data_IF_867142701397
#
_entry.id   IF_867142701397
#
_cell.length_a   1.000
_cell.length_b   1.000
_cell.length_c   1.000
_cell.angle_alpha   90.00
_cell.angle_beta   90.00
_cell.angle_gamma   90.00
#
_symmetry.space_group_name_H-M   'P 1'
#
loop_
_entity.id
_entity.type
_entity.pdbx_description
1 polymer ?
#
# COMPACT_ATOMS: atom_id res chain seq x y z
N UNK A 1 8.05 12.43 5.66
CA UNK A 1 6.82 13.27 5.39
C UNK A 1 6.23 13.53 4.12
N UNK A 2 4.95 13.10 4.61
CA UNK A 2 4.46 13.40 3.32
C UNK A 2 3.49 14.41 2.89
N UNK A 3 4.47 15.03 2.05
CA UNK A 3 3.60 16.29 1.48
C UNK A 3 2.96 17.66 2.42
N UNK A 4 2.76 17.37 3.47
CA UNK A 4 2.41 18.61 4.56
C UNK A 4 3.59 18.91 5.37
N UNK A 5 4.05 19.90 4.38
CA UNK A 5 5.35 20.73 5.10
C UNK A 5 5.24 21.73 6.96
N UNK A 6 4.17 21.65 7.21
CA UNK A 6 3.42 21.48 8.62
C UNK A 6 3.92 20.36 9.26
N UNK A 7 3.92 19.41 9.26
CA UNK A 7 3.65 18.56 10.32
C UNK A 7 5.50 17.85 10.26
N UNK A 8 6.10 17.69 11.73
CA UNK A 8 7.22 16.90 11.57
C UNK A 8 7.04 15.85 12.94
N UNK A 9 8.53 14.75 12.96
CA UNK A 9 8.34 13.62 13.38
C UNK A 9 8.24 14.73 15.07
N UNK A 10 7.70 14.55 16.27
CA UNK A 10 8.34 15.32 17.83
C UNK A 10 8.04 14.04 18.57
N UNK A 11 9.07 14.80 19.76
CA UNK A 11 9.19 13.98 20.77
C UNK A 11 7.45 14.54 21.79
N UNK A 12 6.79 13.63 22.70
CA UNK A 12 6.02 13.78 22.99
C UNK A 12 6.80 13.89 24.55
N UNK A 13 7.07 14.67 25.39
CA UNK A 13 7.80 14.14 26.47
C UNK A 13 7.05 13.91 27.76
N UNK A 14 6.36 12.65 27.78
CA UNK A 14 5.66 11.79 28.79
C UNK A 14 6.02 10.57 28.89
N UNK A 15 5.63 9.56 29.54
CA UNK A 15 6.50 8.19 30.14
C UNK A 15 7.33 7.65 29.01
N UNK A 16 7.25 7.05 28.10
CA UNK A 16 8.44 6.61 27.37
C UNK A 16 8.73 7.30 26.06
N UNK A 17 8.69 8.33 26.05
CA UNK A 17 9.15 9.45 25.07
C UNK A 17 8.27 8.85 23.29
N UNK A 18 6.95 8.92 23.30
CA UNK A 18 6.03 8.66 21.91
C UNK A 18 6.38 9.75 21.26
N UNK A 19 7.02 8.98 19.61
CA UNK A 19 7.08 9.59 18.57
C UNK A 19 5.81 9.89 17.92
N UNK A 20 5.91 11.31 17.85
CA UNK A 20 4.37 11.58 17.44
C UNK A 20 4.44 12.64 16.59
N UNK A 21 2.98 12.92 15.15
CA UNK A 21 3.34 14.14 14.31
C UNK A 21 2.83 15.29 15.14
N UNK A 22 3.56 16.14 14.89
CA UNK A 22 3.39 17.92 15.27
C UNK A 22 3.56 18.59 14.33
N UNK A 23 2.70 19.89 14.85
CA UNK A 23 2.86 20.96 13.49
C UNK A 23 4.77 21.53 13.97
N UNK A 24 5.46 21.49 12.53
CA UNK A 24 6.34 22.30 12.94
C UNK A 24 6.08 23.81 12.54
N UNK A 25 6.91 24.33 14.30
CA UNK A 25 6.95 25.59 14.32
C UNK A 25 8.17 25.89 14.45
N UNK A 26 8.58 27.42 13.62
CA UNK A 26 10.09 28.28 13.60
C UNK A 26 10.56 27.78 14.96
N UNK A 27 11.98 27.32 15.05
CA UNK A 27 12.62 27.09 15.94
C UNK A 27 12.05 25.81 16.82
N UNK A 28 11.34 24.88 16.39
CA UNK A 28 11.05 23.35 17.56
C UNK A 28 12.33 23.03 17.52
N UNK A 29 13.05 22.55 18.34
CA UNK A 29 14.22 21.88 18.66
C UNK A 29 13.94 20.30 18.48
N UNK A 30 12.30 20.04 19.11
CA UNK A 30 11.86 18.33 19.46
C UNK A 30 11.67 18.24 17.79
N UNK A 31 11.42 18.62 16.37
CA UNK A 31 11.15 18.22 15.31
C UNK A 31 11.84 18.39 14.76
N UNK A 32 13.19 18.44 14.59
CA UNK A 32 14.66 19.23 13.72
C UNK A 32 15.18 17.10 13.72
N UNK A 33 14.71 16.44 12.48
CA UNK A 33 15.63 15.34 12.74
C UNK A 33 16.95 14.92 12.01
N UNK A 34 17.92 14.52 12.52
CA UNK A 34 19.51 13.89 11.74
C UNK A 34 19.14 12.55 11.09
N UNK A 35 19.29 12.34 10.47
CA UNK A 35 19.89 11.00 9.72
C UNK A 35 21.20 10.59 8.80
N UNK A 36 21.77 9.66 9.98
CA UNK A 36 22.51 9.19 9.58
C UNK A 36 23.13 7.98 9.09
N UNK A 37 23.59 7.52 8.28
CA UNK A 37 24.32 6.08 7.93
C UNK A 37 24.85 5.18 8.33
N UNK A 38 24.19 3.88 8.72
CA UNK A 38 24.69 3.21 9.69
C UNK A 38 25.96 2.46 8.79
N UNK A 39 27.14 2.89 10.07
CA UNK A 39 28.17 2.12 9.45
C UNK A 39 28.71 0.53 9.35
N UNK A 40 27.75 -0.31 9.36
CA UNK A 40 27.79 -1.47 9.41
C UNK A 40 27.92 -1.99 7.61
N UNK A 41 28.17 -1.92 6.61
CA UNK A 41 28.21 -2.33 5.56
C UNK A 41 26.40 -3.00 4.67
N UNK A 42 25.55 -2.64 5.53
CA UNK A 42 24.19 -2.60 4.96
C UNK A 42 23.76 -1.33 4.26
N UNK A 43 23.42 -1.45 2.81
CA UNK A 43 23.03 -0.38 2.16
C UNK A 43 21.59 -0.35 2.63
N UNK A 44 21.26 1.19 2.46
CA UNK A 44 20.22 1.83 2.77
C UNK A 44 19.43 1.81 4.61
N UNK A 45 20.57 1.74 5.37
CA UNK A 45 20.25 1.43 7.11
C UNK A 45 21.09 2.61 7.29
N UNK A 46 20.03 3.53 7.74
CA UNK A 46 19.77 4.65 8.80
C UNK A 46 19.22 4.42 10.19
N UNK A 47 20.09 5.92 10.81
CA UNK A 47 19.74 5.71 12.01
C UNK A 47 18.92 7.25 12.28
N UNK A 48 18.26 7.55 12.72
CA UNK A 48 17.06 9.13 12.95
C UNK A 48 16.95 9.60 13.99
N UNK A 49 17.36 10.83 14.58
CA UNK A 49 17.65 10.96 15.78
C UNK A 49 17.48 12.88 15.75
N UNK A 50 16.58 13.50 16.89
CA UNK A 50 16.50 14.25 17.31
C UNK A 50 17.42 15.64 17.04
N UNK A 51 17.88 16.23 15.77
CA UNK A 51 19.15 16.94 15.50
C UNK A 51 19.69 17.79 17.25
N UNK A 52 18.81 18.81 17.32
CA UNK A 52 19.29 19.69 18.56
C UNK A 52 19.39 19.00 20.24
N UNK A 53 19.17 17.49 20.22
CA UNK A 53 19.48 16.80 21.58
C UNK A 53 20.11 15.75 21.15
N UNK A 54 20.58 15.61 20.01
CA UNK A 54 21.80 13.91 19.58
C UNK A 54 21.39 13.01 19.86
N UNK A 55 21.83 12.21 19.16
CA UNK A 55 21.62 10.18 19.25
C UNK A 55 21.85 10.01 20.23
N UNK A 56 22.86 10.53 21.52
CA UNK A 56 22.57 9.75 22.94
C UNK A 56 21.36 10.00 23.54
N UNK A 57 21.07 11.01 23.09
CA UNK A 57 19.75 11.04 23.89
C UNK A 57 18.41 10.32 23.12
N UNK A 58 17.65 11.12 22.09
CA UNK A 58 16.63 10.87 21.17
C UNK A 58 16.98 9.88 19.70
N UNK A 59 17.30 9.01 19.70
CA UNK A 59 16.98 7.84 18.38
C UNK A 59 16.01 7.48 18.47
N UNK A 60 15.22 7.14 17.32
CA UNK A 60 14.44 7.07 16.64
C UNK A 60 13.93 4.99 17.03
N UNK A 61 13.11 4.72 17.72
CA UNK A 61 13.50 3.13 18.28
C UNK A 61 11.81 2.70 17.97
N UNK A 62 12.25 1.47 17.35
CA UNK A 62 10.91 0.64 16.78
C UNK A 62 10.34 -0.07 18.09
N UNK A 63 9.10 -0.22 18.51
CA UNK A 63 8.83 -1.40 19.83
C UNK A 63 9.06 -2.61 19.17
N UNK A 64 9.69 -3.36 20.14
CA UNK A 64 10.04 -5.33 20.17
C UNK A 64 8.89 -5.95 19.95
N UNK A 65 8.36 -5.55 19.84
CA UNK A 65 6.57 -6.20 20.00
C UNK A 65 5.68 -5.67 19.32
N UNK A 66 5.75 -6.07 17.64
CA UNK A 66 4.66 -5.69 16.60
C UNK A 66 3.83 -6.16 16.50
N UNK A 67 3.32 -7.10 17.04
CA UNK A 67 2.00 -7.74 17.39
C UNK A 67 0.87 -6.64 18.07
N UNK A 68 1.53 -6.40 19.21
CA UNK A 68 0.52 -5.30 19.60
C UNK A 68 -0.16 -3.77 19.24
N UNK A 69 -1.82 -3.91 18.86
CA UNK A 69 -2.10 -3.03 18.56
C UNK A 69 -1.94 -1.50 19.22
N UNK A 70 -1.29 -1.47 20.27
CA UNK A 70 -0.99 -0.38 20.99
C UNK A 70 0.97 -0.09 21.01
N UNK A 71 2.01 -1.13 19.77
CA UNK A 71 3.00 -0.68 19.53
C UNK A 71 3.01 0.57 19.52
N UNK A 72 4.00 1.39 19.69
CA UNK A 72 4.66 2.87 19.20
C UNK A 72 5.90 2.38 18.96
N UNK A 73 6.30 3.63 17.93
CA UNK A 73 7.66 4.61 17.81
C UNK A 73 8.55 5.04 19.03
N UNK A 74 9.25 5.14 19.43
CA UNK A 74 9.82 5.78 20.92
C UNK A 74 11.23 6.31 20.36
N UNK A 75 11.10 7.87 21.32
CA UNK A 75 12.21 8.17 21.10
C UNK A 75 13.39 7.96 22.15
N UNK A 76 14.60 6.85 22.25
CA UNK A 76 15.14 6.50 22.96
C UNK A 76 17.11 6.98 23.17
N UNK A 77 17.65 6.35 24.33
CA UNK A 77 19.09 6.83 23.40
C UNK A 77 19.46 5.68 22.83
N UNK A 78 20.73 5.86 22.01
CA UNK A 78 21.16 5.19 21.59
C UNK A 78 22.19 3.96 21.73
N UNK A 79 21.69 3.03 21.26
CA UNK A 79 22.06 1.70 22.14
C UNK A 79 22.82 1.04 20.53
N UNK A 80 22.33 1.41 19.93
CA UNK A 80 23.04 0.22 18.40
C UNK A 80 21.79 -0.63 18.30
N UNK A 81 21.20 -0.76 18.74
CA UNK A 81 20.27 -2.34 18.67
C UNK A 81 19.30 -2.48 17.55
N UNK A 82 18.96 -3.48 16.90
CA UNK A 82 18.22 -3.95 15.41
C UNK A 82 17.07 -2.69 15.69
N UNK A 83 16.18 -2.23 16.35
CA UNK A 83 15.00 -1.62 16.51
C UNK A 83 15.12 -0.20 16.41
N UNK A 84 16.67 0.47 16.28
CA UNK A 84 17.15 1.18 15.78
C UNK A 84 17.53 1.83 14.37
N UNK A 85 17.79 1.31 13.89
CA UNK A 85 17.86 0.66 12.33
C UNK A 85 16.71 0.67 11.39
N UNK A 86 16.35 1.85 10.81
CA UNK A 86 15.58 2.08 9.51
C UNK A 86 16.29 1.83 8.11
N UNK A 87 15.06 1.57 7.44
CA UNK A 87 15.52 1.64 6.18
C UNK A 87 14.62 2.47 5.40
N UNK A 88 15.16 3.57 4.65
CA UNK A 88 14.68 4.45 3.77
C UNK A 88 14.41 3.95 2.77
N UNK A 89 13.92 4.08 2.05
CA UNK A 89 13.41 3.87 0.46
C UNK A 89 13.41 4.96 -0.07
N UNK A 90 14.26 5.43 -0.99
CA UNK A 90 14.14 6.51 -2.06
C UNK A 90 13.16 6.20 -3.27
N UNK A 91 12.50 5.32 -3.27
CA UNK A 91 12.10 4.73 -4.71
C UNK A 91 10.48 5.43 -4.52
N UNK A 92 9.85 5.72 -3.43
CA UNK A 92 8.59 6.45 -3.59
C UNK A 92 9.17 7.80 -3.84
N UNK A 93 8.13 8.20 -4.88
CA UNK A 93 7.69 9.64 -4.98
C UNK A 93 6.32 10.00 -4.02
N UNK A 94 6.65 10.78 -3.50
CA UNK A 94 6.27 11.30 -1.94
C UNK A 94 4.49 11.16 -2.86
N UNK A 95 4.03 10.67 -2.55
CA UNK A 95 2.54 10.69 -2.98
C UNK A 95 1.72 11.14 -1.08
N UNK A 96 1.44 12.46 -1.38
CA UNK A 96 0.06 12.79 -0.29
C UNK A 96 -0.25 12.16 0.30
N UNK A 97 0.12 10.86 0.83
CA UNK A 97 -0.90 10.25 2.08
C UNK A 97 -1.10 10.96 3.05
N UNK A 98 -1.70 11.95 3.06
CA UNK A 98 -2.81 12.36 4.62
C UNK A 98 -3.22 11.55 5.62
N UNK A 99 -2.67 9.78 5.10
CA UNK A 99 -3.30 8.93 6.09
C UNK A 99 -3.08 9.21 8.07
N UNK A 100 -3.97 9.51 8.40
CA UNK A 100 -3.72 9.30 9.69
C UNK A 100 -3.36 8.06 10.44
N UNK A 101 -2.07 8.54 11.06
CA UNK A 101 -1.17 7.89 11.84
C UNK A 101 -1.65 6.59 12.55
N UNK A 102 -2.72 5.83 11.62
CA UNK A 102 -3.04 4.09 11.69
C UNK A 102 -2.05 3.02 11.00
N UNK A 103 -1.55 2.60 12.35
CA UNK A 103 -0.91 0.98 11.62
C UNK A 103 -1.23 0.24 10.94
N UNK A 104 -1.24 -0.30 9.33
CA UNK A 104 -1.52 -0.92 8.62
C UNK A 104 -0.99 -2.39 9.08
N UNK A 105 -1.72 -3.34 8.74
CA UNK A 105 -0.91 -4.39 9.34
C UNK A 105 -0.11 -5.00 7.82
N UNK A 106 0.49 -5.89 8.40
CA UNK A 106 0.98 -6.41 7.03
C UNK A 106 0.74 -6.93 6.14
N UNK A 107 0.59 -7.05 4.83
CA UNK A 107 -0.18 -7.59 3.55
C UNK A 107 0.40 -8.67 3.46
N UNK A 108 -1.13 -9.82 3.43
CA UNK A 108 -0.72 -11.43 4.07
C UNK A 108 -0.44 -12.23 2.36
N UNK A 109 0.66 -12.60 2.63
CA UNK A 109 0.49 -13.75 1.59
C UNK A 109 -0.03 -14.24 1.64
N UNK A 110 -0.73 -14.99 0.54
CA UNK A 110 -2.22 -15.99 0.09
C UNK A 110 -0.92 -17.70 0.44
N UNK A 111 -1.85 -18.43 0.58
CA UNK A 111 -1.69 -20.10 0.69
C UNK A 111 -1.37 -20.28 -0.67
N UNK A 112 -1.74 -19.62 -1.57
CA UNK A 112 -1.28 -19.94 -3.14
C UNK A 112 -0.63 -18.77 -3.93
N UNK A 113 0.74 -19.88 -3.72
CA UNK A 113 1.67 -18.87 -3.85
C UNK A 113 2.47 -18.65 -5.21
N UNK A 114 2.59 -17.83 -6.02
CA UNK A 114 3.09 -16.70 -5.54
C UNK A 114 2.42 -15.27 -5.43
N UNK A 115 1.02 -15.87 -4.62
CA UNK A 115 0.25 -14.60 -4.82
C UNK A 115 0.05 -13.91 -3.64
N UNK A 116 -0.34 -12.90 -3.31
CA UNK A 116 -0.35 -11.73 -2.11
C UNK A 116 -1.39 -10.98 -2.00
N UNK A 117 -2.16 -10.91 -1.63
CA UNK A 117 -3.38 -10.13 -1.46
C UNK A 117 -2.89 -8.68 -1.54
N UNK A 118 -3.91 -8.16 -2.83
CA UNK A 118 -3.72 -6.87 -3.14
C UNK A 118 -3.90 -5.11 -2.28
N UNK A 119 -4.32 -6.00 -0.92
CA UNK A 119 -4.59 -4.81 0.10
C UNK A 119 -4.74 -5.38 1.76
N UNK A 120 -5.11 -5.01 1.95
CA UNK A 120 -4.44 -4.91 3.88
C UNK A 120 -6.00 -5.78 4.60
N UNK A 121 -6.56 -5.37 3.94
CA UNK A 121 -8.25 -5.88 4.35
C UNK A 121 -8.67 -7.19 3.37
N UNK A 122 -8.51 -8.22 4.26
CA UNK A 122 -9.12 -9.47 3.29
C UNK A 122 -10.86 -9.88 3.43
N UNK A 123 -11.59 -9.13 4.58
CA UNK A 123 -12.91 -8.35 4.23
C UNK A 123 -14.02 -7.61 3.39
N UNK A 124 -14.80 -7.88 2.91
CA UNK A 124 -15.53 -6.96 2.43
C UNK A 124 -17.03 -7.37 1.59
N UNK A 125 -17.54 -6.44 0.99
CA UNK A 125 -18.85 -6.42 0.85
C UNK A 125 -19.80 -7.11 0.01
N UNK A 126 -18.67 -7.83 -0.81
CA UNK A 126 -19.19 -8.43 -2.19
C UNK A 126 -18.82 -9.44 -2.71
N UNK A 127 -18.52 -10.88 -3.02
CA UNK A 127 -17.94 -11.87 -3.09
C UNK A 127 -18.03 -11.91 -5.04
N UNK A 128 -17.39 -12.85 -5.82
CA UNK A 128 -17.39 -12.93 -6.95
C UNK A 128 -18.85 -13.56 -7.34
N UNK A 129 -19.62 -13.25 -8.48
CA UNK A 129 -20.83 -13.55 -8.43
C UNK A 129 -21.26 -13.30 -10.03
N UNK A 130 -20.81 -14.39 -11.23
CA UNK A 130 -21.17 -14.26 -12.48
C UNK A 130 -22.83 -14.22 -12.88
N UNK A 131 -23.78 -14.37 -12.13
CA UNK A 131 -25.06 -14.99 -11.96
C UNK A 131 -25.89 -13.22 -11.69
N UNK A 132 -25.19 -12.57 -10.87
CA UNK A 132 -25.81 -11.23 -10.63
C UNK A 132 -24.79 -10.12 -10.72
N UNK A 133 -24.20 -9.81 -12.32
CA UNK A 133 -23.05 -9.42 -12.64
C UNK A 133 -21.83 -8.66 -11.83
N UNK A 134 -21.16 -9.80 -11.11
CA UNK A 134 -20.21 -9.26 -10.41
C UNK A 134 -19.15 -9.78 -9.97
N UNK A 135 -18.06 -9.69 -11.46
CA UNK A 135 -16.80 -10.26 -12.18
C UNK A 135 -15.33 -9.73 -10.88
N UNK A 136 -15.76 -10.24 -9.69
CA UNK A 136 -14.47 -10.02 -9.17
C UNK A 136 -14.93 -9.55 -7.52
N UNK A 137 -14.32 -9.54 -6.54
CA UNK A 137 -14.75 -9.75 -5.09
C UNK A 137 -14.19 -7.79 -4.50
N UNK A 138 -15.06 -7.54 -3.71
CA UNK A 138 -15.12 -5.97 -3.11
C UNK A 138 -14.45 -6.32 -1.99
N UNK A 139 -13.37 -5.50 -1.55
CA UNK A 139 -12.76 -5.65 -0.34
C UNK A 139 -12.52 -4.08 0.65
N UNK A 140 -12.88 -4.22 1.71
CA UNK A 140 -13.33 -3.14 2.13
C UNK A 140 -11.76 -2.37 2.49
N UNK A 141 -11.81 -0.68 2.97
CA UNK A 141 -10.40 -0.22 3.76
C UNK A 141 -10.62 0.06 4.68
N UNK A 142 -9.57 -0.27 5.77
CA UNK A 142 -9.31 -0.12 6.74
C UNK A 142 -9.70 0.87 7.57
N UNK A 143 -9.15 2.07 6.46
CA UNK A 143 -9.26 3.59 6.48
C UNK A 143 -10.63 4.06 6.32
N UNK A 144 -11.77 3.83 6.73
CA UNK A 144 -12.82 4.41 6.26
C UNK A 144 -13.06 5.79 7.59
N UNK A 145 -12.70 6.50 6.35
CA UNK A 145 -12.75 8.10 6.85
C UNK A 145 -14.54 8.63 6.87
N UNK A 146 -15.26 9.40 7.79
CA UNK A 146 -15.92 10.04 8.29
C UNK A 146 -16.75 10.94 6.90
N UNK A 147 -15.02 10.81 6.78
CA UNK A 147 -15.39 12.19 5.40
C UNK A 147 -14.98 11.85 3.50
N UNK A 148 -16.22 10.57 2.99
CA UNK A 148 -15.10 9.45 2.39
C UNK A 148 -14.75 10.61 0.92
N UNK A 149 -14.83 11.89 0.77
CA UNK A 149 -14.81 12.17 -0.96
C UNK A 149 -13.24 12.57 -0.80
N UNK A 150 -12.54 13.27 0.25
CA UNK A 150 -11.32 13.48 0.04
C UNK A 150 -10.18 13.16 1.22
N UNK A 151 -9.89 11.86 1.39
CA UNK A 151 -9.44 10.96 2.00
C UNK A 151 -9.18 9.60 1.16
N UNK A 152 -7.82 9.10 0.88
CA UNK A 152 -7.69 8.25 0.10
C UNK A 152 -7.80 6.61 1.39
N UNK A 153 -8.21 6.05 0.54
CA UNK A 153 -8.47 4.72 1.52
C UNK A 153 -7.13 3.69 1.40
N UNK A 154 -6.80 2.50 1.80
CA UNK A 154 -6.00 1.80 2.02
C UNK A 154 -5.49 1.72 0.75
N UNK A 155 -3.90 1.86 0.63
CA UNK A 155 -2.96 1.56 -0.41
C UNK A 155 -3.12 0.00 -1.42
N UNK A 156 -2.86 -0.15 -2.65
CA UNK A 156 -3.38 -0.81 -3.69
C UNK A 156 -1.80 -1.36 -4.24
N UNK A 157 -2.16 -2.35 -4.36
CA UNK A 157 -0.37 -3.14 -4.81
C UNK A 157 -0.98 -4.61 -5.66
N UNK A 158 -0.22 -4.66 -6.80
CA UNK A 158 -0.28 -6.11 -7.67
C UNK A 158 -0.17 -7.32 -6.35
N UNK A 159 -1.18 -8.25 -6.68
CA UNK A 159 -0.60 -9.28 -6.50
C UNK A 159 0.33 -10.42 -7.02
N UNK A 160 1.29 -10.27 -8.13
CA UNK A 160 1.97 -10.71 -8.59
C UNK A 160 2.99 -9.70 -9.31
N UNK A 161 4.29 -9.92 -9.53
CA UNK A 161 4.10 -9.10 -10.83
C UNK A 161 3.60 -9.64 -12.25
N UNK A 162 4.28 -8.37 -13.21
CA UNK A 162 3.47 -8.17 -14.39
C UNK A 162 4.02 -6.92 -15.19
N UNK A 163 3.21 -6.49 -16.08
CA UNK A 163 3.09 -5.33 -16.67
C UNK A 163 2.09 -4.48 -16.78
N UNK A 164 1.82 -3.25 -16.59
CA UNK A 164 0.67 -2.62 -16.62
C UNK A 164 0.24 -2.42 -18.19
N UNK A 165 -1.06 -2.92 -18.52
CA UNK A 165 -1.85 -2.79 -19.86
C UNK A 165 -2.95 -1.83 -19.83
N UNK A 166 -3.61 -1.15 -19.02
CA UNK A 166 -4.02 -0.28 -19.41
C UNK A 166 -4.45 0.35 -18.09
N UNK A 167 -4.61 1.83 -17.69
CA UNK A 167 -4.82 2.83 -17.20
C UNK A 167 -6.34 3.52 -17.67
N UNK A 168 -7.32 3.60 -16.37
CA UNK A 168 -8.24 4.00 -16.56
C UNK A 168 -8.47 5.58 -15.58
N UNK A 169 -8.30 6.91 -16.07
CA UNK A 169 -9.46 7.84 -15.76
C UNK A 169 -10.15 8.29 -15.97
N UNK A 170 -11.09 8.15 -14.89
CA UNK A 170 -12.75 9.07 -14.68
C UNK A 170 -13.60 8.02 -15.43
N UNK A 171 -13.52 7.19 -15.67
CA UNK A 171 -14.13 5.85 -16.19
C UNK A 171 -15.64 5.99 -15.71
N UNK A 172 -16.51 5.69 -16.25
CA UNK A 172 -17.84 5.28 -15.93
C UNK A 172 -18.33 4.99 -14.54
N UNK A 173 -17.78 3.60 -15.23
CA UNK A 173 -18.08 2.44 -14.69
C UNK A 173 -16.84 2.15 -13.75
N UNK A 174 -15.08 2.08 -14.37
CA UNK A 174 -14.77 1.30 -13.55
C UNK A 174 -13.78 2.64 -12.25
N UNK A 175 -14.03 3.89 -12.76
CA UNK A 175 -13.56 5.00 -12.15
C UNK A 175 -12.10 5.06 -12.55
N UNK A 176 -11.19 5.14 -11.71
CA UNK A 176 -9.70 5.61 -11.59
C UNK A 176 -9.48 3.97 -11.76
N UNK A 177 -8.71 3.16 -12.38
CA UNK A 177 -8.15 1.63 -12.17
C UNK A 177 -7.14 1.64 -13.16
N UNK A 178 -6.55 0.51 -12.57
CA UNK A 178 -5.28 -0.32 -13.10
C UNK A 178 -5.56 -1.66 -13.61
N UNK A 179 -5.38 -1.92 -15.26
CA UNK A 179 -5.44 -3.59 -15.10
C UNK A 179 -3.74 -4.39 -15.80
N UNK A 180 -3.11 -5.54 -15.26
CA UNK A 180 -1.58 -5.75 -15.05
C UNK A 180 -1.78 -6.93 -16.18
N UNK A 181 -1.00 -7.39 -16.70
CA UNK A 181 -0.91 -8.13 -17.07
C UNK A 181 0.24 -9.27 -16.98
N UNK A 182 0.09 -10.71 -16.42
CA UNK A 182 1.29 -11.59 -15.98
C UNK A 182 1.61 -13.07 -16.59
N UNK A 183 2.18 -12.95 -17.00
CA UNK A 183 2.12 -14.53 -17.02
C UNK A 183 1.63 -15.14 -15.75
N UNK A 184 0.76 -16.35 -16.19
CA UNK A 184 0.59 -17.48 -15.27
C UNK A 184 1.35 -17.71 -13.86
N UNK A 185 1.91 -17.72 -13.04
CA UNK A 185 2.73 -17.82 -12.52
C UNK A 185 2.30 -19.19 -11.48
N UNK A 186 0.99 -19.84 -11.56
CA UNK A 186 0.67 -20.88 -10.65
C UNK A 186 -0.37 -21.67 -11.59
N UNK A 187 0.10 -22.58 -12.59
CA UNK A 187 -0.97 -23.22 -13.45
C UNK A 187 -1.32 -23.71 -12.83
N UNK A 188 -0.96 -24.64 -11.68
CA UNK A 188 -1.80 -25.87 -10.78
C UNK A 188 -3.36 -25.18 -10.37
N UNK A 189 -2.98 -23.72 -9.54
CA UNK A 189 -4.28 -22.80 -9.06
C UNK A 189 -5.32 -22.57 -10.32
N UNK A 190 -4.36 -22.11 -11.39
CA UNK A 190 -5.53 -21.26 -12.41
C UNK A 190 -4.83 -22.34 -13.67
N UNK A 191 -5.71 -23.03 -13.68
CA UNK A 191 -5.59 -24.15 -14.68
C UNK A 191 -5.96 -23.68 -16.13
N UNK A 192 -6.77 -22.65 -16.10
CA UNK A 192 -7.13 -22.34 -17.87
C UNK A 192 -6.16 -20.74 -18.11
N UNK A 193 -5.42 -21.14 -19.03
CA UNK A 193 -4.34 -19.61 -19.52
C UNK A 193 -3.52 -19.49 -18.99
N UNK A 194 -2.54 -19.54 -19.97
CA UNK A 194 -0.81 -19.08 -19.64
C UNK A 194 -0.52 -17.60 -19.06
N UNK A 195 -1.60 -16.67 -19.35
CA UNK A 195 -1.46 -15.09 -18.72
C UNK A 195 -2.87 -14.82 -18.06
N UNK A 196 -2.56 -14.19 -16.69
CA UNK A 196 -3.74 -13.42 -16.14
C UNK A 196 -3.74 -12.07 -16.33
N UNK A 197 -4.85 -11.48 -16.15
CA UNK A 197 -5.18 -10.39 -16.17
C UNK A 197 -5.57 -10.11 -14.85
N UNK A 198 -5.33 -8.94 -14.21
CA UNK A 198 -5.55 -8.30 -12.78
C UNK A 198 -6.61 -7.18 -12.71
N UNK A 199 -7.44 -6.90 -12.38
CA UNK A 199 -8.05 -5.51 -12.53
C UNK A 199 -7.98 -4.80 -11.12
N UNK A 200 -7.75 -3.58 -11.01
CA UNK A 200 -7.47 -3.21 -10.18
C UNK A 200 -8.76 -1.62 -10.08
N UNK A 201 -9.91 -1.11 -9.11
CA UNK A 201 -11.07 -0.12 -9.89
C UNK A 201 -11.03 0.58 -8.28
N UNK A 202 -11.85 1.76 -8.83
CA UNK A 202 -12.33 2.63 -8.12
C UNK A 202 -11.47 3.43 -7.08
N UNK A 203 -10.11 3.45 -7.81
CA UNK A 203 -9.05 4.31 -6.84
C UNK A 203 -9.16 5.42 -6.20
N UNK A 204 -9.15 6.27 -5.33
CA UNK A 204 -9.30 7.82 -5.31
C UNK A 204 -9.06 8.77 -6.09
N UNK A 205 -8.13 8.53 -6.50
CA UNK A 205 -7.09 9.38 -7.77
C UNK A 205 -6.74 8.77 -9.09
N UNK A 206 -6.34 9.42 -9.82
CA UNK A 206 -5.20 9.15 -10.60
C UNK A 206 -4.55 7.95 -10.45
N UNK A 207 -4.19 6.73 -11.01
CA UNK A 207 -3.20 5.66 -10.98
C UNK A 207 -1.70 6.19 -10.83
N UNK A 208 -0.84 5.57 -9.48
CA UNK A 208 0.36 6.35 -9.93
C UNK A 208 1.35 5.37 -10.88
N UNK A 209 1.06 4.38 -11.62
CA UNK A 209 1.68 4.22 -12.84
C UNK A 209 1.51 4.11 -14.07
N UNK A 210 1.95 4.02 -14.72
CA UNK A 210 1.49 4.14 -16.56
C UNK A 210 1.40 2.65 -16.96
N UNK A 211 0.81 2.99 -18.74
CA UNK A 211 0.58 1.66 -19.50
C UNK A 211 2.42 1.46 -19.53
N UNK A 212 2.99 -0.01 -19.48
CA UNK A 212 3.83 -0.24 -19.94
C UNK A 212 4.45 -0.37 -19.20
N UNK A 213 4.40 0.00 -18.12
CA UNK A 213 5.21 -0.25 -16.69
C UNK A 213 5.40 -1.47 -15.63
N UNK A 214 6.83 -1.89 -15.54
CA UNK A 214 6.77 -3.17 -14.85
C UNK A 214 6.20 -2.63 -13.80
N UNK A 215 6.13 -3.81 -12.37
CA UNK A 215 5.31 -3.84 -11.29
C UNK A 215 5.63 -4.90 -10.61
N UNK A 216 5.79 -5.12 -9.42
CA UNK A 216 6.06 -6.27 -8.57
C UNK A 216 5.14 -6.10 -7.48
N UNK A 217 5.04 -7.39 -6.34
CA UNK A 217 4.13 -7.15 -5.22
C UNK A 217 4.62 -5.76 -4.46
N UNK A 218 5.21 -5.24 -4.25
CA UNK A 218 5.83 -4.02 -3.65
C UNK A 218 5.27 -2.71 -4.20
N UNK A 219 5.10 -2.73 -5.70
CA UNK A 219 4.54 -1.45 -6.53
C UNK A 219 3.31 -0.60 -6.06
N UNK A 220 3.22 0.37 -5.32
CA UNK A 220 2.49 0.56 -4.94
C UNK A 220 1.01 1.22 -6.13
N UNK A 221 0.36 0.98 -6.73
CA UNK A 221 -0.69 1.19 -8.08
C UNK A 221 -1.41 2.76 -7.16
N UNK A 222 -1.89 2.46 -6.43
CA UNK A 222 -2.48 4.04 -6.17
C UNK A 222 -3.61 3.41 -4.55
N UNK A 223 -4.33 3.88 -4.32
CA UNK A 223 -5.27 3.84 -3.00
C UNK A 223 -7.08 3.94 -2.97
N UNK A 224 -7.15 3.49 -2.22
CA UNK A 224 -8.98 2.78 -2.70
C UNK A 224 -9.81 4.20 -2.27
N UNK A 225 -10.55 4.03 -3.28
CA UNK A 225 -11.84 5.01 -3.42
C UNK A 225 -12.79 4.70 -3.72
N UNK A 226 -13.50 5.70 -4.30
CA UNK A 226 -15.08 5.43 -4.46
C UNK A 226 -16.02 6.27 -6.08
N UNK A 227 -14.57 5.98 -7.08
CA UNK A 227 -14.88 6.45 -8.20
C UNK A 227 -15.77 5.67 -9.12
N UNK A 228 -16.41 6.50 -9.94
CA UNK A 228 -16.82 5.40 -11.23
C UNK A 228 -18.00 4.85 -10.44
N UNK A 229 -18.83 3.69 -10.98
CA UNK A 229 -19.44 3.21 -10.62
C UNK A 229 -19.95 2.64 -8.82
N UNK A 230 -19.61 3.24 -7.72
CA UNK A 230 -19.19 3.04 -6.19
C UNK A 230 -19.87 3.50 -5.08
N UNK A 231 -20.34 2.68 -4.60
CA UNK A 231 -21.19 3.57 -3.19
C UNK A 231 -20.03 3.76 -1.86
N UNK A 232 -19.58 3.09 -2.13
CA UNK A 232 -18.14 3.51 -1.28
C UNK A 232 -17.39 3.45 -1.14
N UNK A 233 -15.77 3.51 -0.45
CA UNK A 233 -14.75 3.40 -0.50
C UNK A 233 -14.63 1.55 -0.30
N UNK A 234 -13.98 0.97 -1.29
CA UNK A 234 -13.70 -0.24 -1.60
C UNK A 234 -12.40 -0.49 -2.40
N UNK A 235 -11.85 -1.32 -2.52
CA UNK A 235 -11.19 -2.09 -4.00
C UNK A 235 -12.08 -3.06 -4.66
N UNK A 236 -12.73 -3.08 -5.76
CA UNK A 236 -13.19 -3.78 -6.47
C UNK A 236 -11.83 -4.66 -7.26
N UNK A 237 -11.70 -5.81 -7.10
CA UNK A 237 -10.55 -6.60 -7.34
C UNK A 237 -11.13 -7.53 -8.61
N UNK A 238 -10.44 -8.04 -9.94
CA UNK A 238 -11.28 -9.04 -10.61
C UNK A 238 -10.43 -9.31 -11.29
N UNK A 239 -10.14 -10.52 -11.81
CA UNK A 239 -8.97 -11.44 -12.46
C UNK A 239 -9.47 -12.13 -13.68
N UNK A 240 -8.67 -12.27 -14.22
CA UNK A 240 -9.39 -13.27 -15.98
C UNK A 240 -8.16 -13.99 -16.32
N UNK A 241 -8.60 -14.79 -17.03
CA UNK A 241 -7.28 -15.89 -17.79
C UNK A 241 -7.72 -16.25 -18.78
N UNK A 242 -6.35 -16.45 -19.48
CA UNK A 242 -6.73 -16.65 -21.13
C UNK A 242 -4.91 -17.15 -21.65
N UNK A 243 -5.01 -17.82 -22.93
CA UNK A 243 -3.49 -18.72 -23.33
C UNK A 243 -3.00 -17.44 -24.11
N UNK A 244 -3.21 -16.42 -24.79
CA UNK A 244 -2.30 -15.20 -24.96
C UNK A 244 -1.94 -13.87 -23.84
N UNK A 245 -1.35 -13.51 -23.90
CA UNK A 245 -0.99 -12.23 -23.24
C UNK A 245 -2.15 -11.17 -23.13
N UNK A 246 -2.31 -10.19 -22.62
CA UNK A 246 -3.47 -9.16 -22.67
C UNK A 246 -2.26 -8.09 -22.90
N UNK A 247 -3.02 -7.39 -23.28
CA UNK A 247 -2.18 -5.78 -24.56
C UNK A 247 -3.00 -5.25 -23.80
N UNK A 248 -2.67 -3.47 -24.13
CA UNK A 248 -3.43 -2.17 -24.19
C UNK A 248 -4.34 -2.06 -24.79
N UNK A 249 -4.50 -2.98 -26.10
CA UNK A 249 -5.43 -2.85 -27.16
C UNK A 249 -6.71 -3.29 -26.60
N UNK A 250 -6.89 -4.47 -25.82
CA UNK A 250 -7.54 -5.36 -24.99
C UNK A 250 -8.67 -4.67 -24.39
N UNK A 251 -9.90 -4.37 -24.59
CA UNK A 251 -11.40 -4.01 -24.00
C UNK A 251 -11.70 -4.92 -22.61
N UNK A 252 -12.33 -3.95 -21.65
CA UNK A 252 -13.05 -5.05 -21.07
C UNK A 252 -14.66 -6.28 -21.64
N UNK A 253 -13.74 -7.07 -21.19
CA UNK A 253 -15.13 -8.42 -21.38
C UNK A 253 -15.66 -9.44 -20.31
N UNK A 254 -16.39 -9.87 -20.53
CA UNK A 254 -17.03 -10.79 -19.31
C UNK A 254 -16.20 -12.14 -19.33
N UNK A 255 -15.37 -12.56 -20.20
CA UNK A 255 -14.91 -13.60 -20.80
C UNK A 255 -13.52 -13.96 -20.01
N UNK A 256 -13.54 -15.12 -19.43
CA UNK A 256 -12.38 -15.31 -18.69
C UNK A 256 -12.38 -15.38 -17.18
N UNK A 257 -13.62 -14.70 -16.48
CA UNK A 257 -13.06 -14.35 -15.12
C UNK A 257 -13.03 -15.32 -14.38
N UNK A 258 -12.57 -15.32 -13.40
CA UNK A 258 -13.00 -16.71 -12.30
C UNK A 258 -12.72 -16.11 -10.81
N UNK A 259 -13.21 -16.60 -9.53
CA UNK A 259 -13.26 -15.99 -8.53
C UNK A 259 -11.90 -15.48 -7.76
N UNK A 260 -11.53 -14.59 -7.40
CA UNK A 260 -10.27 -14.29 -6.71
C UNK A 260 -9.76 -14.81 -5.80
N UNK A 261 -10.82 -15.76 -4.82
CA UNK A 261 -10.39 -16.03 -3.97
C UNK A 261 -9.94 -17.64 -3.69
N UNK A 262 -10.09 -18.17 -5.19
CA UNK A 262 -9.49 -19.40 -5.95
C UNK A 262 -7.44 -19.40 -5.23
N UNK A 263 -7.20 -18.06 -5.92
CA UNK A 263 -6.07 -17.65 -5.38
C UNK A 263 -5.74 -16.78 -4.48
N UNK A 264 -6.50 -16.21 -3.49
CA UNK A 264 -6.20 -15.34 -2.75
C UNK A 264 -7.23 -15.89 -1.33
N UNK A 265 -6.42 -17.12 -0.54
CA UNK A 265 -6.97 -17.90 0.46
C UNK A 265 -6.02 -17.43 1.71
#
# INVERSE_FOLDING_TARGET
MNGNTSLGLNVYRSGDNPCTLYTLLNNDNDSQVSIEACSEGVSDCYYIYLTAHGKSVYTLTAPTNLTSTSARVTWKPYTGSPEQIWKIKTSHTANTYSGHGRYLPSRQDSTVTPFIWPCYKKTGSRGYNPSTPHYGIDRDSYYQCSDQRNAPGDPIYPICAGTVVKVYEKHADFGNSVWVNSSNPNTTAITTGAYIRHLYMHFNSKPLVSVGDPVTTGTLLGYMGTTGNSTGVHLHFGIQARNTAYTSSDGYTTSGFFDPEIILK
#
